data_IF_627630220086
#
_entry.id   IF_627630220086
#
_cell.length_a   1.000
_cell.length_b   1.000
_cell.length_c   1.000
_cell.angle_alpha   90.00
_cell.angle_beta   90.00
_cell.angle_gamma   90.00
#
_symmetry.space_group_name_H-M   'P 1'
#
loop_
_entity.id
_entity.type
_entity.pdbx_description
1 polymer ?
#
# COMPACT_ATOMS: atom_id res chain seq x y z
N UNK A 1 16.22 -11.60 -1.61
CA UNK A 1 16.79 -10.75 -0.76
C UNK A 1 17.77 -10.17 -0.69
N UNK A 2 18.88 -9.97 -0.87
CA UNK A 2 20.12 -8.88 -0.98
C UNK A 2 19.70 -7.62 -1.99
N UNK A 3 19.37 -7.71 -3.30
CA UNK A 3 18.92 -6.92 -3.92
C UNK A 3 17.43 -6.16 -3.76
N UNK A 4 16.72 -6.24 -2.90
CA UNK A 4 15.10 -5.75 -2.20
C UNK A 4 15.37 -3.86 -1.67
N UNK A 5 16.19 -4.06 -1.40
CA UNK A 5 16.69 -2.52 -0.73
C UNK A 5 17.48 -1.66 -1.84
N UNK A 6 18.16 -1.65 -2.01
CA UNK A 6 18.63 -1.48 -2.92
C UNK A 6 17.88 -0.81 -4.07
N UNK A 7 16.90 -1.63 -4.35
CA UNK A 7 15.86 -1.51 -5.25
C UNK A 7 14.93 -0.63 -5.13
N UNK A 8 14.19 -0.91 -3.79
CA UNK A 8 13.58 -0.04 -2.72
C UNK A 8 14.24 1.62 -2.77
N UNK A 9 15.44 1.81 -2.62
CA UNK A 9 15.83 3.08 -2.48
C UNK A 9 15.63 3.61 -3.57
N UNK A 10 16.16 3.09 -4.53
CA UNK A 10 15.79 3.25 -5.89
C UNK A 10 14.40 3.83 -6.39
N UNK A 11 13.78 3.48 -5.59
CA UNK A 11 12.29 3.62 -6.56
C UNK A 11 11.94 4.86 -5.40
N UNK A 12 12.11 5.18 -4.13
CA UNK A 12 12.12 5.80 -3.00
C UNK A 12 12.69 7.11 -3.80
N UNK A 13 14.02 6.88 -4.35
CA UNK A 13 14.46 8.08 -5.38
C UNK A 13 13.89 8.59 -6.72
N UNK A 14 13.34 7.90 -7.17
CA UNK A 14 12.91 8.24 -8.41
C UNK A 14 11.15 8.80 -7.78
N UNK A 15 10.42 8.34 -6.94
CA UNK A 15 9.21 9.01 -6.02
C UNK A 15 9.75 10.44 -5.65
N UNK A 16 10.85 10.64 -5.07
CA UNK A 16 11.36 11.99 -4.47
C UNK A 16 11.21 13.23 -5.75
N UNK A 17 12.14 12.41 -6.91
CA UNK A 17 12.67 13.71 -7.90
C UNK A 17 11.08 13.56 -8.89
N UNK A 18 10.29 13.01 -8.74
CA UNK A 18 8.73 13.10 -9.34
C UNK A 18 8.21 14.16 -8.28
N UNK A 19 8.01 13.98 -7.16
CA UNK A 19 7.54 15.42 -6.48
C UNK A 19 8.05 16.35 -6.70
N UNK A 20 9.22 16.31 -6.36
CA UNK A 20 10.07 17.91 -7.21
C UNK A 20 9.68 18.52 -8.23
N UNK A 21 9.34 17.50 -9.33
CA UNK A 21 9.17 17.91 -10.45
C UNK A 21 7.70 18.56 -10.48
N UNK A 22 7.00 17.41 -10.20
CA UNK A 22 4.96 17.52 -9.88
C UNK A 22 5.36 19.41 -9.29
N UNK A 23 6.19 19.65 -7.98
CA UNK A 23 5.85 20.59 -7.27
C UNK A 23 6.12 21.99 -7.87
N UNK A 24 7.42 21.76 -9.24
CA UNK A 24 7.37 22.87 -9.99
C UNK A 24 6.64 22.88 -10.70
N UNK A 25 6.25 21.87 -11.26
CA UNK A 25 5.38 21.99 -12.51
C UNK A 25 3.96 22.95 -11.91
N UNK A 26 3.82 21.88 -10.85
CA UNK A 26 2.26 22.91 -10.28
C UNK A 26 2.29 24.57 -10.06
N UNK A 27 3.57 24.86 -8.96
CA UNK A 27 3.80 25.84 -8.47
C UNK A 27 4.37 27.24 -9.50
N UNK A 28 5.17 26.74 -10.08
CA UNK A 28 6.04 27.70 -10.86
C UNK A 28 5.53 27.83 -12.26
N UNK A 29 5.41 26.75 -13.00
CA UNK A 29 4.80 26.40 -14.18
C UNK A 29 3.33 26.75 -14.67
N UNK A 30 2.45 26.81 -13.74
CA UNK A 30 1.14 26.41 -13.56
C UNK A 30 0.53 25.40 -13.98
N UNK A 31 1.35 24.28 -14.62
CA UNK A 31 0.71 23.40 -15.69
C UNK A 31 -0.01 22.64 -14.75
N UNK A 32 -1.43 22.24 -14.26
CA UNK A 32 -2.11 21.16 -13.60
C UNK A 32 -2.41 20.16 -14.01
N UNK A 33 -2.05 19.61 -15.08
CA UNK A 33 -1.76 18.39 -15.54
C UNK A 33 -1.48 17.07 -14.82
N UNK A 34 -0.85 17.60 -14.03
CA UNK A 34 0.20 16.64 -13.42
C UNK A 34 -0.25 15.97 -12.16
N UNK A 35 -1.25 16.02 -11.82
CA UNK A 35 -2.11 16.00 -10.98
C UNK A 35 -3.45 15.12 -11.28
N UNK A 36 -4.18 15.28 -12.88
CA UNK A 36 -5.33 14.68 -13.00
C UNK A 36 -5.39 13.16 -13.00
N UNK A 37 -6.77 12.96 -13.04
CA UNK A 37 -6.62 11.67 -13.36
C UNK A 37 -5.82 10.95 -14.72
N UNK A 38 -5.59 9.59 -14.45
CA UNK A 38 -4.27 9.03 -15.05
C UNK A 38 -3.27 10.01 -15.16
N UNK A 39 -2.95 10.86 -15.28
CA UNK A 39 -1.33 11.56 -14.94
C UNK A 39 -0.64 11.09 -14.16
N UNK A 40 0.85 11.95 -13.99
CA UNK A 40 1.84 11.13 -13.18
C UNK A 40 2.12 10.56 -12.29
N UNK A 41 1.71 11.18 -11.56
CA UNK A 41 1.48 10.93 -9.95
C UNK A 41 0.52 9.62 -9.75
N UNK A 42 -0.65 9.25 -10.23
CA UNK A 42 -1.66 7.91 -10.31
C UNK A 42 -1.02 6.85 -10.53
N UNK A 43 -0.13 6.92 -11.92
CA UNK A 43 0.95 6.51 -12.64
C UNK A 43 1.23 5.50 -12.11
N UNK A 44 2.63 6.46 -11.30
CA UNK A 44 3.49 6.16 -10.18
C UNK A 44 3.12 5.58 -9.17
N UNK A 45 2.00 6.31 -8.48
CA UNK A 45 1.39 5.32 -7.33
C UNK A 45 0.73 4.14 -7.81
N UNK A 46 0.58 3.50 -8.74
CA UNK A 46 0.00 2.54 -8.95
C UNK A 46 1.00 1.68 -9.24
N UNK A 47 2.00 2.10 -10.43
CA UNK A 47 3.47 1.44 -10.22
C UNK A 47 4.12 1.12 -9.18
N UNK A 48 4.14 2.32 -7.90
CA UNK A 48 4.90 1.61 -6.88
C UNK A 48 3.84 0.95 -5.44
N UNK A 49 2.75 0.86 -6.08
CA UNK A 49 1.38 -0.65 -5.40
C UNK A 49 1.91 -2.00 -5.95
N UNK A 50 2.54 -2.11 -7.15
CA UNK A 50 2.59 -2.69 -7.65
C UNK A 50 3.87 -3.88 -7.14
N UNK A 51 4.87 -2.93 -7.34
CA UNK A 51 6.30 -3.27 -6.23
C UNK A 51 6.32 -3.51 -4.85
N UNK A 52 4.74 -2.75 -3.90
CA UNK A 52 4.82 -3.21 -2.94
C UNK A 52 4.27 -4.27 -2.78
N UNK A 53 3.62 -5.31 -3.86
CA UNK A 53 2.63 -5.87 -3.90
C UNK A 53 3.70 -6.88 -4.11
N UNK A 54 4.25 -7.65 -5.32
CA UNK A 54 5.60 -8.25 -5.20
C UNK A 54 6.23 -8.58 -4.20
N UNK A 55 6.88 -7.44 -3.61
CA UNK A 55 7.80 -7.56 -2.08
C UNK A 55 6.58 -8.16 -1.31
N UNK A 56 5.46 -8.03 -0.81
CA UNK A 56 4.64 -8.49 -0.08
C UNK A 56 4.55 -10.30 0.15
N UNK A 57 4.67 -10.96 -1.47
CA UNK A 57 3.93 -12.23 -1.81
C UNK A 57 5.31 -12.92 -1.53
N UNK A 58 6.61 -12.22 -1.78
CA UNK A 58 7.84 -13.04 -1.19
C UNK A 58 7.92 -14.12 -0.49
N UNK A 59 7.51 -13.04 0.70
CA UNK A 59 7.40 -14.14 2.09
C UNK A 59 5.84 -15.12 2.68
N UNK A 60 5.15 -15.14 1.86
CA UNK A 60 4.52 -15.94 1.63
C UNK A 60 4.50 -16.79 1.01
N UNK A 61 5.50 -17.19 0.42
CA UNK A 61 5.87 -18.64 -0.53
C UNK A 61 6.88 -19.02 0.57
N UNK A 62 7.18 -18.50 1.46
CA UNK A 62 8.30 -19.08 2.52
C UNK A 62 7.68 -20.22 3.33
N UNK A 63 8.17 -21.19 3.10
CA UNK A 63 7.63 -22.48 3.78
C UNK A 63 8.11 -22.65 5.46
N UNK A 64 8.97 -21.73 5.63
CA UNK A 64 9.41 -21.60 7.19
C UNK A 64 8.31 -20.77 8.52
N UNK A 65 7.80 -19.86 6.83
CA UNK A 65 7.57 -18.39 7.79
C UNK A 65 6.19 -18.62 8.73
N UNK A 66 5.90 -18.52 10.53
CA UNK A 66 4.83 -18.59 11.04
C UNK A 66 3.87 -17.34 10.99
N UNK A 67 4.68 -16.21 10.31
CA UNK A 67 4.07 -14.53 10.50
C UNK A 67 3.54 -14.97 8.74
N UNK A 68 2.99 -15.88 8.16
CA UNK A 68 1.87 -15.81 7.01
C UNK A 68 0.62 -15.04 6.79
N UNK A 69 -0.16 -15.52 7.53
CA UNK A 69 -1.33 -14.62 7.59
C UNK A 69 -0.83 -13.45 7.61
N UNK A 70 -0.41 -12.68 8.63
CA UNK A 70 0.07 -11.07 8.30
C UNK A 70 0.41 -10.48 7.32
N UNK A 71 1.81 -11.85 6.40
CA UNK A 71 1.57 -11.00 5.04
C UNK A 71 0.76 -10.98 4.11
N UNK A 72 -0.26 -12.39 4.20
CA UNK A 72 -1.39 -12.28 3.50
C UNK A 72 -2.25 -10.90 3.83
N UNK A 73 -2.07 -10.66 5.00
CA UNK A 73 -3.00 -9.18 4.94
C UNK A 73 -2.59 -8.17 4.68
N UNK A 74 -1.43 -7.89 4.99
CA UNK A 74 -0.29 -6.94 4.02
C UNK A 74 -0.88 -6.97 1.87
N UNK A 75 -0.31 -8.09 1.51
CA UNK A 75 -1.08 -8.68 0.18
C UNK A 75 -1.98 -8.38 -0.15
N UNK A 76 -3.75 -8.60 0.85
CA UNK A 76 -4.62 -7.99 0.42
C UNK A 76 -4.59 -6.97 0.41
N UNK A 77 -3.99 -6.20 1.55
CA UNK A 77 -4.47 -4.30 2.07
C UNK A 77 -3.83 -3.76 0.34
N UNK A 78 -2.57 -4.03 0.22
CA UNK A 78 -1.81 -3.82 -0.92
C UNK A 78 -2.77 -4.04 -2.34
N UNK A 79 -3.78 -4.85 -2.48
CA UNK A 79 -4.22 -5.00 -3.34
C UNK A 79 -5.65 -4.18 -3.38
N UNK A 80 -6.40 -4.06 -2.06
CA UNK A 80 -7.55 -3.09 -1.95
C UNK A 80 -6.80 -1.72 -2.14
N UNK A 81 -5.79 -1.03 -2.16
CA UNK A 81 -5.14 0.16 -2.20
C UNK A 81 -4.95 0.47 -4.35
N UNK A 82 -4.67 -0.94 -4.35
CA UNK A 82 -3.97 -1.32 -6.00
C UNK A 82 -5.34 -0.66 -7.09
N UNK A 83 -6.51 -1.51 -5.94
CA UNK A 83 -8.13 -1.38 -6.76
C UNK A 83 -8.48 -0.02 -6.65
N UNK A 84 -8.07 0.78 -5.79
CA UNK A 84 -8.46 2.47 -5.65
C UNK A 84 -7.85 3.07 -6.44
N UNK A 85 -6.43 3.04 -6.76
CA UNK A 85 -5.59 3.63 -7.63
C UNK A 85 -5.41 3.34 -9.01
N UNK A 86 -6.57 2.19 -9.77
CA UNK A 86 -6.92 1.72 -11.04
C UNK A 86 -8.02 2.08 -11.56
N UNK A 87 -8.19 3.01 -12.34
CA UNK A 87 -9.35 2.98 -12.94
C UNK A 87 -9.97 1.65 -13.67
N UNK A 88 -10.95 1.29 -13.00
CA UNK A 88 -10.79 0.06 -13.79
C UNK A 88 -11.95 -0.32 -15.31
N UNK A 89 -12.49 0.90 -15.12
CA UNK A 89 -14.14 1.46 -15.44
C UNK A 89 -13.10 2.19 -17.22
N UNK A 90 -11.78 2.72 -17.38
CA UNK A 90 -11.05 3.26 -18.74
C UNK A 90 -10.77 1.88 -19.27
N UNK A 91 -10.09 1.08 -18.25
CA UNK A 91 -9.45 -0.15 -18.85
C UNK A 91 -9.80 -0.90 -20.26
N UNK A 92 -11.43 -0.66 -20.63
CA UNK A 92 -11.86 -1.24 -21.82
C UNK A 92 -11.91 -2.86 -21.16
N UNK A 93 -11.87 -3.21 -20.11
CA UNK A 93 -11.93 -4.41 -19.09
C UNK A 93 -13.40 -5.33 -19.30
N UNK A 94 -13.15 -6.53 -19.94
CA UNK A 94 -14.72 -7.72 -19.59
C UNK A 94 -15.34 -7.25 -18.74
N UNK A 95 -16.20 -6.57 -18.81
CA UNK A 95 -17.56 -6.46 -17.53
C UNK A 95 -17.52 -7.14 -16.33
N UNK A 96 -17.06 -8.26 -16.22
CA UNK A 96 -17.22 -9.47 -14.96
C UNK A 96 -15.51 -8.56 -14.29
N UNK A 97 -14.77 -8.12 -14.91
CA UNK A 97 -13.55 -7.65 -14.13
C UNK A 97 -13.74 -6.55 -13.74
N UNK A 98 -14.36 -5.41 -13.99
CA UNK A 98 -15.05 -3.96 -13.93
C UNK A 98 -15.86 -4.18 -12.89
N UNK A 99 -16.87 -5.31 -12.74
CA UNK A 99 -17.89 -5.42 -11.55
C UNK A 99 -17.24 -5.62 -10.21
N UNK A 100 -15.73 -7.03 -10.55
CA UNK A 100 -15.58 -6.92 -9.24
C UNK A 100 -14.28 -6.44 -9.11
N UNK A 101 -13.65 -5.15 -9.65
CA UNK A 101 -12.65 -4.36 -9.43
C UNK A 101 -13.38 -3.31 -8.77
N UNK A 102 -14.11 -2.32 -9.22
CA UNK A 102 -14.63 -1.29 -8.92
C UNK A 102 -15.82 -1.58 -7.97
N UNK A 103 -15.88 -0.15 -7.30
CA UNK A 103 -17.34 0.22 -6.56
C UNK A 103 -17.85 -1.07 -5.44
N UNK A 104 -19.07 -1.18 -5.99
CA UNK A 104 -19.65 -2.55 -4.70
C UNK A 104 -18.67 -3.59 -4.36
N UNK A 105 -18.81 -3.86 -5.72
CA UNK A 105 -18.33 -5.52 -6.11
C UNK A 105 -17.05 -5.82 -4.87
N UNK A 106 -16.19 -4.69 -5.69
CA UNK A 106 -14.56 -4.54 -4.98
C UNK A 106 -14.45 -4.95 -2.95
N UNK A 107 -15.64 -3.93 -2.77
CA UNK A 107 -15.48 -4.07 -1.31
C UNK A 107 -16.56 -5.62 -1.00
N UNK A 108 -17.11 -5.84 -1.33
CA UNK A 108 -17.57 -7.00 -1.30
C UNK A 108 -16.54 -8.18 -1.02
N UNK A 109 -15.92 -8.38 -1.94
CA UNK A 109 -15.05 -9.46 -2.04
C UNK A 109 -13.68 -9.52 -1.48
N UNK A 110 -13.17 -7.93 -0.88
CA UNK A 110 -12.40 -7.97 0.16
C UNK A 110 -12.86 -8.04 1.63
N UNK A 111 -14.36 -7.31 1.33
CA UNK A 111 -14.83 -7.75 2.59
C UNK A 111 -14.47 -9.30 3.14
N UNK A 112 -15.18 -9.65 2.05
CA UNK A 112 -15.09 -11.36 2.98
C UNK A 112 -13.75 -12.46 2.54
N UNK A 113 -12.22 -11.82 2.08
CA UNK A 113 -10.81 -12.13 2.41
C UNK A 113 -10.78 -11.18 3.43
N UNK A 114 -10.90 -10.16 3.87
CA UNK A 114 -10.86 -9.99 4.92
C UNK A 114 -11.61 -10.94 6.34
N UNK A 115 -12.57 -11.19 6.22
CA UNK A 115 -13.26 -12.05 6.69
C UNK A 115 -12.86 -13.11 7.56
N UNK A 116 -12.76 -13.71 5.88
CA UNK A 116 -11.88 -14.87 6.42
C UNK A 116 -10.66 -15.03 7.07
N UNK A 117 -9.33 -14.42 6.79
CA UNK A 117 -7.99 -13.62 7.56
C UNK A 117 -8.60 -13.48 8.91
N UNK A 118 -9.81 -13.01 9.06
CA UNK A 118 -10.09 -12.93 10.69
C UNK A 118 -10.67 -13.68 11.26
N UNK A 119 -11.39 -14.98 10.71
CA UNK A 119 -11.44 -15.68 11.19
C UNK A 119 -10.42 -16.92 11.60
N UNK A 120 -9.70 -17.36 10.55
CA UNK A 120 -8.21 -17.63 10.53
C UNK A 120 -7.46 -17.30 11.95
N UNK A 121 -7.46 -15.81 12.30
CA UNK A 121 -6.96 -15.17 13.27
C UNK A 121 -7.33 -15.56 14.49
N UNK A 122 -8.99 -15.60 14.89
CA UNK A 122 -9.33 -15.95 15.89
C UNK A 122 -9.28 -17.27 16.33
N UNK A 123 -9.31 -18.03 15.07
CA UNK A 123 -8.80 -19.80 15.68
C UNK A 123 -7.92 -19.75 16.39
N UNK A 124 -7.09 -19.38 16.42
CA UNK A 124 -5.28 -19.00 17.08
C UNK A 124 -5.16 -17.58 17.63
N UNK A 125 -6.55 -16.81 18.25
CA UNK A 125 -6.02 -15.54 18.95
C UNK A 125 -5.33 -14.92 19.77
N UNK A 126 -4.94 -15.91 20.58
CA UNK A 126 -3.57 -15.65 21.81
C UNK A 126 -2.46 -15.56 20.72
N UNK A 127 -1.75 -16.27 19.81
CA UNK A 127 -1.28 -16.28 19.16
C UNK A 127 -0.57 -14.97 18.08
N UNK A 128 -2.09 -14.70 17.30
CA UNK A 128 -2.02 -13.64 16.71
C UNK A 128 -2.10 -12.13 17.34
N UNK A 129 -2.81 -11.93 18.25
CA UNK A 129 -2.31 -11.18 19.23
C UNK A 129 -1.63 -10.29 19.92
N UNK A 130 -0.61 -11.59 20.24
CA UNK A 130 1.04 -11.34 20.57
C UNK A 130 1.78 -11.10 19.40
N UNK A 131 1.55 -11.54 18.08
CA UNK A 131 2.46 -11.24 16.79
C UNK A 131 2.11 -10.30 16.54
N UNK A 132 0.19 -9.94 16.50
CA UNK A 132 0.24 -8.12 16.31
C UNK A 132 0.99 -7.17 17.02
N UNK A 133 0.89 -7.61 18.65
CA UNK A 133 1.87 -7.15 19.35
C UNK A 133 3.35 -6.58 18.90
N UNK A 134 4.28 -7.59 18.89
CA UNK A 134 5.12 -8.05 18.14
C UNK A 134 5.37 -6.92 16.96
N UNK A 135 4.74 -7.02 16.15
CA UNK A 135 4.59 -6.22 14.51
C UNK A 135 4.63 -4.30 14.51
N UNK A 136 3.41 -4.50 15.81
CA UNK A 136 3.41 -2.68 15.96
C UNK A 136 4.49 -2.33 16.35
N UNK A 137 5.80 -2.84 17.46
CA UNK A 137 6.63 -2.48 17.88
C UNK A 137 7.90 -2.27 17.03
N UNK A 138 7.70 -3.60 16.01
CA UNK A 138 8.89 -3.46 15.40
C UNK A 138 8.84 -3.22 13.92
N UNK A 139 10.14 -2.75 13.61
CA UNK A 139 10.49 -1.82 12.21
C UNK A 139 9.92 -1.66 11.35
N UNK A 140 9.23 -2.84 10.67
CA UNK A 140 8.30 -3.11 9.22
C UNK A 140 6.85 -2.49 9.77
N UNK A 141 6.59 -2.73 11.18
CA UNK A 141 4.70 -2.54 11.49
C UNK A 141 5.05 -0.51 11.85
N UNK A 142 6.23 -0.03 12.51
CA UNK A 142 6.39 1.55 12.36
C UNK A 142 5.83 2.05 11.46
N UNK A 143 6.79 1.31 10.15
CA UNK A 143 7.12 2.31 8.63
C UNK A 143 4.89 1.48 8.32
N UNK A 144 4.85 0.53 8.48
CA UNK A 144 3.25 0.35 8.21
C UNK A 144 1.79 1.39 8.57
N UNK A 145 2.36 2.14 9.45
CA UNK A 145 1.66 3.07 10.91
C UNK A 145 1.81 3.94 9.93
N UNK A 146 3.24 4.69 10.12
CA UNK A 146 3.65 5.94 9.24
C UNK A 146 2.56 5.90 7.90
N UNK A 147 3.20 5.32 7.13
CA UNK A 147 2.09 4.68 5.56
C UNK A 147 0.23 4.98 6.07
N UNK A 148 -0.34 4.41 6.84
CA UNK A 148 -1.38 5.08 7.23
C UNK A 148 -1.83 5.86 7.88
N UNK A 149 -0.52 6.66 8.02
CA UNK A 149 -0.66 8.26 8.92
C UNK A 149 -1.19 9.43 7.75
N UNK A 150 0.00 8.89 6.86
CA UNK A 150 0.23 9.30 5.50
C UNK A 150 -1.46 9.48 4.81
N UNK A 151 -1.68 8.05 4.56
CA UNK A 151 -2.84 7.92 3.90
C UNK A 151 -3.96 8.58 4.16
N UNK A 152 -4.69 8.79 5.42
CA UNK A 152 -5.28 9.52 6.29
C UNK A 152 -4.67 11.20 6.04
N UNK A 153 -3.56 11.49 6.52
CA UNK A 153 -3.44 13.07 5.58
C UNK A 153 -3.73 13.65 4.62
N UNK A 154 -3.67 12.32 3.79
CA UNK A 154 -4.37 12.75 2.14
C UNK A 154 -5.65 12.91 1.86
N UNK A 155 -6.07 12.04 2.75
CA UNK A 155 -7.92 11.82 2.71
C UNK A 155 -8.66 13.06 3.45
N UNK A 156 -7.79 13.49 4.44
CA UNK A 156 -7.96 14.72 4.92
C UNK A 156 -7.94 16.51 4.27
N UNK A 157 -6.57 15.82 3.05
CA UNK A 157 -6.67 17.15 2.12
C UNK A 157 -7.19 17.21 1.31
N UNK A 158 -7.75 16.01 0.57
CA UNK A 158 -8.53 16.15 -0.46
C UNK A 158 -10.22 16.61 0.32
N UNK A 159 -10.49 16.65 1.71
CA UNK A 159 -12.00 17.10 2.13
C UNK A 159 -11.79 18.84 2.80
N UNK A 160 -10.19 19.22 2.27
CA UNK A 160 -10.28 20.54 3.09
C UNK A 160 -10.36 21.33 2.38
N UNK A 161 -10.91 22.02 2.03
CA UNK A 161 -10.89 23.11 0.42
C UNK A 161 -9.65 24.07 0.46
N UNK A 162 -9.09 24.04 0.44
CA UNK A 162 -7.70 24.54 0.53
C UNK A 162 -6.99 24.70 -1.57
N UNK A 163 -6.26 25.57 -2.11
CA UNK A 163 -5.69 25.58 -3.31
C UNK A 163 -4.91 24.32 -3.31
N UNK A 164 -4.98 23.58 -4.45
CA UNK A 164 -4.04 22.50 -4.98
C UNK A 164 -4.36 21.37 -4.28
N UNK A 165 -5.54 20.99 -3.20
CA UNK A 165 -5.69 19.99 -2.32
C UNK A 165 -5.78 18.22 -2.77
N UNK A 166 -5.85 18.45 -4.47
CA UNK A 166 -5.91 17.00 -5.25
C UNK A 166 -4.20 16.65 -5.55
N UNK A 167 -3.50 17.84 -5.71
CA UNK A 167 -1.92 17.53 -5.71
C UNK A 167 -1.55 16.96 -4.44
N UNK A 168 -2.06 18.24 -3.01
CA UNK A 168 -1.50 17.47 -1.62
C UNK A 168 -1.61 15.95 -1.52
N UNK A 169 -2.92 15.72 -1.88
CA UNK A 169 -3.60 14.12 -1.40
C UNK A 169 -2.51 13.27 -2.34
N UNK A 170 -2.51 13.48 -3.78
CA UNK A 170 -1.69 12.32 -4.44
C UNK A 170 -0.33 12.43 -4.01
N UNK A 171 0.41 13.69 -3.67
CA UNK A 171 1.97 13.55 -2.83
C UNK A 171 1.63 12.89 -1.63
N UNK A 172 0.77 12.89 -0.63
CA UNK A 172 0.89 12.08 0.25
C UNK A 172 0.23 10.26 0.45
N UNK A 173 -0.31 10.41 -0.65
CA UNK A 173 -0.65 9.01 -0.91
C UNK A 173 0.38 8.28 -1.77
N UNK A 174 1.13 8.89 -2.30
CA UNK A 174 2.50 8.45 -3.30
C UNK A 174 3.14 8.28 -1.98
N UNK A 175 3.71 9.13 -1.17
CA UNK A 175 5.07 8.97 -0.20
C UNK A 175 4.09 7.56 0.75
N UNK A 176 3.04 7.64 1.05
CA UNK A 176 2.40 6.32 1.68
C UNK A 176 3.13 4.99 1.44
N UNK A 177 2.95 5.41 -0.23
CA UNK A 177 3.20 3.78 -0.47
C UNK A 177 4.79 3.51 -0.60
N UNK A 178 5.88 4.52 -1.02
CA UNK A 178 6.86 4.61 -0.51
C UNK A 178 6.95 4.10 0.86
N UNK A 179 6.70 4.44 1.69
CA UNK A 179 6.91 4.20 2.98
C UNK A 179 6.55 2.79 3.03
N UNK A 180 5.39 2.32 2.79
CA UNK A 180 4.63 1.05 2.70
C UNK A 180 5.21 0.28 2.19
N UNK A 181 6.27 0.16 1.03
CA UNK A 181 7.48 -0.40 0.14
C UNK A 181 8.75 -0.51 0.99
N UNK A 182 8.87 0.50 2.24
CA UNK A 182 10.13 0.25 2.96
C UNK A 182 9.59 -0.70 3.57
N UNK A 183 8.28 -0.68 4.64
CA UNK A 183 7.54 -1.46 5.41
C UNK A 183 7.86 -3.08 4.68
N UNK A 184 7.30 -3.24 3.38
CA UNK A 184 7.21 -4.49 2.84
C UNK A 184 8.90 -4.97 2.85
N UNK A 185 9.86 -4.33 2.89
CA UNK A 185 11.14 -5.04 2.40
C UNK A 185 11.53 -5.58 3.46
N UNK A 186 11.34 -4.57 4.45
CA UNK A 186 11.58 -5.04 6.12
C UNK A 186 10.99 -5.87 6.84
N UNK A 187 9.42 -6.59 5.70
CA UNK A 187 8.90 -7.38 6.65
C UNK A 187 9.29 -8.75 5.85
N UNK A 188 9.59 -8.83 4.36
CA UNK A 188 10.56 -9.54 3.59
C UNK A 188 11.87 -9.92 4.52
N UNK A 189 12.34 -9.30 4.76
CA UNK A 189 13.68 -10.09 5.37
C UNK A 189 13.56 -10.27 6.64
N UNK A 190 12.75 -9.47 7.84
CA UNK A 190 12.84 -9.95 8.75
C UNK A 190 11.31 -10.83 9.56
N UNK A 191 11.69 -12.02 10.07
CA UNK A 191 10.39 -12.80 9.94
C UNK A 191 9.72 -12.01 12.00
N UNK A 192 8.68 -11.85 11.84
CA UNK A 192 7.97 -11.64 13.27
C UNK A 192 8.11 -12.46 13.72
N UNK A 193 8.26 -13.02 15.27
CA UNK A 193 8.13 -13.81 16.02
C UNK A 193 7.12 -13.53 16.81
N UNK A 194 6.09 -14.80 17.22
CA UNK A 194 5.20 -14.80 18.53
C UNK A 194 6.12 -15.03 19.84
N UNK A 195 6.14 -14.72 21.03
CA UNK A 195 6.15 -15.29 22.40
C UNK A 195 5.55 -16.14 22.99
N UNK A 196 4.58 -16.11 22.07
CA UNK A 196 3.60 -17.53 22.57
C UNK A 196 4.17 -18.11 21.31
N UNK A 197 4.66 -19.24 21.95
CA UNK A 197 4.84 -20.88 20.91
C UNK A 197 3.24 -21.23 20.38
N UNK A 198 2.92 -21.65 18.98
CA UNK A 198 2.16 -21.85 18.03
C UNK A 198 1.22 -23.48 18.55
#
# INVERSE_FOLDING_TARGET
MKLLTPLALFIESAITIAIIWSSYSVFILQDFSVFGENHLLENLQALTLFAVLAVYLVPVFQSQRTDRLLCLFFVWLTVAFLLREIDMDELNLHAFIVKWGSGFGRNLWLAQVFAIMSILALMRLRFYLDLAKQFLVSAPGIMAIKAGVLLIAGDICEKVAFTNQAFFEEVFELLAYAVLLRAATLLARHKIESKITA
#
